data_IF_822167215571
#
_entry.id   IF_822167215571
#
_cell.length_a   1.000
_cell.length_b   1.000
_cell.length_c   1.000
_cell.angle_alpha   90.00
_cell.angle_beta   90.00
_cell.angle_gamma   90.00
#
_symmetry.space_group_name_H-M   'P 1'
#
loop_
_entity.id
_entity.type
_entity.pdbx_description
1 polymer ?
#
# COMPACT_ATOMS: atom_id res chain seq x y z
N UNK A 1 7.77 -25.91 11.94
CA UNK A 1 7.44 -24.40 12.23
C UNK A 1 8.48 -23.36 12.96
N UNK A 2 8.70 -22.27 12.32
CA UNK A 2 9.05 -20.71 13.08
C UNK A 2 8.59 -20.87 13.43
N UNK A 3 8.05 -20.29 14.49
CA UNK A 3 7.89 -19.34 15.75
C UNK A 3 7.20 -17.95 14.64
N UNK A 4 8.55 -17.44 14.08
CA UNK A 4 8.05 -16.16 12.78
C UNK A 4 7.08 -16.44 12.14
N UNK A 5 6.67 -17.63 11.89
CA UNK A 5 5.68 -18.32 10.66
C UNK A 5 4.64 -18.33 11.06
N UNK A 6 4.49 -18.56 12.30
CA UNK A 6 2.95 -18.19 12.97
C UNK A 6 2.83 -17.35 13.60
N UNK A 7 3.90 -16.12 13.64
CA UNK A 7 3.28 -15.09 13.95
C UNK A 7 2.71 -14.01 12.56
N UNK A 8 3.61 -14.38 11.85
CA UNK A 8 3.01 -14.22 10.17
C UNK A 8 2.01 -14.57 9.96
N UNK A 9 1.29 -15.77 10.31
CA UNK A 9 0.02 -16.18 9.84
C UNK A 9 -0.95 -15.39 10.47
N UNK A 10 -0.84 -15.11 12.12
CA UNK A 10 -1.89 -14.39 12.79
C UNK A 10 -2.18 -12.79 12.52
N UNK A 11 -0.63 -12.69 12.27
CA UNK A 11 -0.90 -11.08 11.65
C UNK A 11 -1.21 -10.94 10.30
N UNK A 12 -1.21 -11.83 9.33
CA UNK A 12 -2.36 -11.56 8.21
C UNK A 12 -3.38 -11.87 8.16
N UNK A 13 -4.35 -12.61 9.21
CA UNK A 13 -5.48 -12.36 9.66
C UNK A 13 -5.25 -11.19 10.14
N UNK A 14 -5.01 -10.30 11.21
CA UNK A 14 -5.25 -9.41 11.28
C UNK A 14 -5.48 -7.89 10.60
N UNK A 15 -4.28 -7.69 9.93
CA UNK A 15 -3.94 -7.27 8.17
C UNK A 15 -5.11 -7.69 7.49
N UNK A 16 -5.60 -8.94 6.86
CA UNK A 16 -7.09 -9.19 6.26
C UNK A 16 -8.29 -8.50 7.06
N UNK A 17 -8.51 -8.39 8.11
CA UNK A 17 -9.69 -7.80 8.65
C UNK A 17 -9.70 -6.41 8.70
N UNK A 18 -8.25 -5.55 8.86
CA UNK A 18 -7.87 -4.24 8.94
C UNK A 18 -7.96 -3.63 7.51
N UNK A 19 -7.82 -4.43 6.21
CA UNK A 19 -7.92 -4.40 4.92
C UNK A 19 -9.47 -4.41 5.04
N UNK A 20 -10.20 -5.02 5.15
CA UNK A 20 -11.59 -5.05 5.07
C UNK A 20 -12.64 -3.89 5.77
N UNK A 21 -11.69 -3.50 6.94
CA UNK A 21 -12.56 -2.88 7.56
C UNK A 21 -12.04 -0.89 7.15
N UNK A 22 -10.87 -0.77 7.29
CA UNK A 22 -10.22 0.40 6.56
C UNK A 22 -10.45 0.84 5.25
N UNK A 23 -11.05 -0.08 4.28
CA UNK A 23 -10.97 -0.45 2.78
C UNK A 23 -9.66 -0.56 2.41
N UNK A 24 -9.48 0.38 0.94
CA UNK A 24 -8.11 0.06 -0.02
C UNK A 24 -6.93 0.73 0.76
N UNK A 25 -7.42 1.06 1.78
CA UNK A 25 -5.80 2.00 2.64
C UNK A 25 -5.45 0.60 3.14
N UNK A 26 -5.77 -0.91 3.91
CA UNK A 26 -4.60 -1.15 4.41
C UNK A 26 -3.59 -1.73 3.95
N UNK A 27 -3.00 -1.37 2.48
CA UNK A 27 -1.88 -1.99 1.86
C UNK A 27 -0.52 -1.51 2.75
N UNK A 28 -1.05 -0.43 3.79
CA UNK A 28 0.06 0.48 4.02
C UNK A 28 1.05 -0.77 5.08
N UNK A 29 0.07 -1.68 5.64
CA UNK A 29 0.36 -2.47 6.72
C UNK A 29 1.11 -3.89 5.99
N UNK A 30 0.62 -4.22 5.32
CA UNK A 30 0.96 -5.41 4.05
C UNK A 30 2.27 -5.31 3.33
N UNK A 31 2.93 -4.02 3.40
CA UNK A 31 4.67 -4.19 3.00
C UNK A 31 5.24 -4.76 4.40
N UNK A 32 4.97 -3.64 5.51
CA UNK A 32 6.35 -4.21 6.66
C UNK A 32 6.14 -5.46 6.64
N UNK A 33 4.70 -6.18 6.78
CA UNK A 33 4.81 -7.42 7.31
C UNK A 33 5.13 -8.49 6.57
N UNK A 34 5.48 -8.46 5.18
CA UNK A 34 5.81 -8.57 3.96
C UNK A 34 7.32 -9.42 4.47
N UNK A 35 7.75 -8.31 4.11
CA UNK A 35 9.50 -7.82 4.54
C UNK A 35 9.65 -8.15 5.70
N UNK A 36 9.43 -7.90 6.57
CA UNK A 36 10.07 -7.89 8.29
C UNK A 36 9.35 -9.33 8.87
N UNK A 37 8.34 -9.91 7.90
CA UNK A 37 7.37 -11.02 8.94
C UNK A 37 7.75 -12.64 8.09
N UNK A 38 7.65 -12.34 6.97
CA UNK A 38 8.03 -13.30 5.93
C UNK A 38 9.60 -13.02 4.70
N UNK A 39 10.43 -12.27 5.04
CA UNK A 39 11.50 -11.99 5.06
C UNK A 39 11.31 -11.85 3.46
N UNK A 40 10.57 -11.21 2.81
CA UNK A 40 10.39 -11.09 1.19
C UNK A 40 11.05 -9.81 0.79
N UNK A 41 11.62 -9.71 -0.13
CA UNK A 41 12.21 -8.86 -0.64
C UNK A 41 11.63 -7.36 -1.21
N UNK A 42 11.88 -6.33 -0.33
CA UNK A 42 11.13 -4.95 -0.34
C UNK A 42 10.22 -4.86 -2.14
N UNK A 43 10.96 -5.29 -3.38
CA UNK A 43 10.25 -4.80 -4.80
C UNK A 43 9.11 -6.20 -4.38
N UNK A 44 9.52 -7.55 -4.05
CA UNK A 44 8.46 -8.59 -4.43
C UNK A 44 6.88 -7.93 -3.21
N UNK A 45 7.80 -7.92 -2.25
CA UNK A 45 6.56 -7.35 -1.24
C UNK A 45 5.25 -6.19 -1.37
N UNK A 46 5.55 -4.91 -2.37
CA UNK A 46 5.18 -4.23 -3.06
C UNK A 46 4.08 -4.72 -3.87
N UNK A 47 5.04 -5.56 -4.36
CA UNK A 47 4.08 -6.38 -5.56
C UNK A 47 2.61 -7.66 -5.16
N UNK A 48 3.59 -7.96 -4.38
CA UNK A 48 1.97 -9.40 -3.25
C UNK A 48 1.14 -8.12 -2.56
N UNK A 49 1.70 -7.13 -1.91
CA UNK A 49 0.63 -6.48 -1.26
C UNK A 49 -0.50 -5.51 -2.33
N UNK A 50 0.12 -5.34 -3.64
CA UNK A 50 -1.08 -4.96 -4.31
C UNK A 50 -1.75 -5.48 -4.84
N UNK A 51 -1.38 -7.04 -5.08
CA UNK A 51 -2.14 -8.34 -5.33
C UNK A 51 -3.36 -8.34 -4.14
N UNK A 52 -2.65 -8.42 -2.87
CA UNK A 52 -3.41 -8.83 -1.54
C UNK A 52 -4.54 -7.69 -1.86
N UNK A 53 -4.51 -6.28 -1.92
CA UNK A 53 -5.54 -5.67 -2.35
C UNK A 53 -6.62 -5.47 -3.19
N UNK A 54 -5.96 -5.80 -4.43
CA UNK A 54 -6.44 -6.05 -5.79
C UNK A 54 -7.85 -7.17 -5.42
N UNK A 55 -7.35 -8.16 -4.89
CA UNK A 55 -8.60 -9.49 -4.58
C UNK A 55 -9.17 -8.44 -3.33
N UNK A 56 -9.20 -8.04 -2.49
CA UNK A 56 -10.05 -7.51 -1.07
C UNK A 56 -10.65 -6.28 -1.56
N UNK A 57 -10.35 -5.60 -2.60
CA UNK A 57 -10.88 -4.19 -3.02
C UNK A 57 -11.87 -5.16 -4.41
N UNK A 58 -11.84 -5.99 -5.12
CA UNK A 58 -12.86 -6.64 -5.94
C UNK A 58 -13.60 -7.44 -5.39
N UNK A 59 -13.34 -8.35 -3.74
CA UNK A 59 -14.66 -8.40 -3.63
C UNK A 59 -15.82 -7.33 -2.52
N UNK A 60 -15.09 -6.64 -2.23
CA UNK A 60 -15.92 -5.14 -1.88
C UNK A 60 -16.19 -4.54 -3.03
N UNK A 61 -16.18 -4.79 -4.10
CA UNK A 61 -16.20 -4.29 -4.91
C UNK A 61 -17.46 -4.79 -5.88
N UNK A 62 -18.18 -6.59 -5.73
CA UNK A 62 -18.44 -6.95 -6.38
C UNK A 62 -19.90 -6.91 -5.14
N UNK A 63 -19.91 -7.20 -3.97
CA UNK A 63 -20.92 -6.72 -2.59
C UNK A 63 -21.58 -5.16 -3.03
N UNK A 64 -20.55 -4.14 -3.49
CA UNK A 64 -20.81 -2.87 -3.79
C UNK A 64 -21.93 -2.87 -4.91
N UNK A 65 -21.07 -3.66 -6.00
CA UNK A 65 -22.07 -3.70 -7.16
C UNK A 65 -23.74 -4.20 -7.14
N UNK A 66 -23.49 -5.38 -6.18
CA UNK A 66 -25.00 -5.89 -5.92
C UNK A 66 -25.94 -4.89 -5.40
N UNK A 67 -25.01 -4.63 -4.61
CA UNK A 67 -25.95 -2.93 -4.02
C UNK A 67 -26.40 -1.80 -4.71
N UNK A 68 -26.00 -2.24 -5.68
CA UNK A 68 -25.96 -0.61 -6.98
C UNK A 68 -25.56 0.73 -6.47
N UNK A 69 -24.87 0.24 -5.88
CA UNK A 69 -23.85 1.30 -5.06
C UNK A 69 -22.67 1.76 -6.05
N UNK A 70 -22.71 1.47 -7.38
CA UNK A 70 -21.15 1.76 -7.86
C UNK A 70 -21.74 2.58 -8.94
N UNK A 71 -20.70 3.58 -8.96
CA UNK A 71 -20.70 4.47 -10.33
C UNK A 71 -19.35 4.23 -11.42
N UNK A 72 -20.10 2.76 -12.47
CA UNK A 72 -18.89 2.77 -13.56
C UNK A 72 -18.30 3.52 -14.12
N UNK A 73 -18.45 4.51 -14.11
CA UNK A 73 -17.85 5.83 -14.86
C UNK A 73 -16.70 6.36 -14.11
N UNK A 74 -17.29 6.49 -12.94
CA UNK A 74 -15.76 7.26 -12.10
C UNK A 74 -14.78 5.87 -12.08
N UNK A 75 -15.41 4.48 -11.95
CA UNK A 75 -14.48 3.52 -11.52
C UNK A 75 -13.40 3.61 -12.48
N UNK A 76 -14.16 3.95 -13.88
CA UNK A 76 -13.05 3.55 -15.22
C UNK A 76 -12.12 4.84 -15.07
N UNK A 77 -12.62 5.87 -14.81
CA UNK A 77 -11.63 7.12 -14.68
C UNK A 77 -10.31 7.29 -13.72
N UNK A 78 -10.71 6.64 -12.98
CA UNK A 78 -9.78 6.20 -11.62
C UNK A 78 -9.02 4.53 -12.24
N UNK A 79 -9.51 3.51 -12.57
CA UNK A 79 -8.78 2.40 -12.96
C UNK A 79 -7.65 2.47 -13.67
N UNK A 80 -8.08 3.40 -15.28
CA UNK A 80 -7.31 2.80 -16.24
C UNK A 80 -6.17 3.79 -16.44
N UNK A 81 -5.75 5.21 -15.77
CA UNK A 81 -5.07 5.89 -15.75
C UNK A 81 -4.00 5.14 -14.14
N UNK A 82 -4.95 4.75 -13.17
CA UNK A 82 -3.75 3.98 -12.66
C UNK A 82 -3.07 2.42 -12.40
N UNK A 83 -4.10 1.83 -13.66
CA UNK A 83 -3.11 0.80 -13.89
C UNK A 83 -2.47 0.89 -15.58
N UNK A 84 -2.23 2.25 -16.02
CA UNK A 84 -1.45 2.10 -17.19
C UNK A 84 -0.26 3.29 -16.27
N UNK A 85 -0.10 4.08 -15.24
CA UNK A 85 0.88 4.57 -14.68
C UNK A 85 1.25 3.35 -13.34
N UNK A 86 0.56 2.40 -13.19
CA UNK A 86 1.43 1.26 -12.19
C UNK A 86 2.47 0.65 -13.23
N UNK A 87 1.75 0.31 -13.89
CA UNK A 87 2.45 -1.05 -15.39
C UNK A 87 3.97 -0.34 -15.52
N UNK A 88 3.81 0.99 -16.13
CA UNK A 88 5.03 2.15 -16.90
C UNK A 88 5.79 2.17 -15.30
N UNK A 89 5.53 2.55 -14.48
CA UNK A 89 6.56 2.69 -13.23
C UNK A 89 7.01 1.21 -13.17
N UNK A 90 6.04 -0.18 -13.12
CA UNK A 90 6.81 -1.14 -12.65
C UNK A 90 7.92 -1.73 -14.06
N UNK A 91 7.29 -1.60 -15.28
CA UNK A 91 7.59 -1.96 -16.61
C UNK A 91 9.24 -1.03 -16.84
N UNK A 92 9.51 0.50 -16.31
CA UNK A 92 10.05 1.29 -17.00
C UNK A 92 11.13 1.44 -15.99
N UNK A 93 10.40 2.56 -14.71
CA UNK A 93 11.35 2.92 -13.89
C UNK A 93 11.95 1.86 -12.96
N UNK A 94 10.96 1.14 -12.62
CA UNK A 94 11.72 -0.13 -11.60
C UNK A 94 13.10 -0.84 -12.19
N UNK A 95 13.03 -1.26 -13.02
CA UNK A 95 13.82 -1.91 -13.38
C UNK A 95 15.38 -0.46 -14.03
N UNK A 96 15.34 0.38 -14.23
CA UNK A 96 15.96 1.21 -14.79
C UNK A 96 16.47 2.02 -13.75
N UNK A 97 16.43 1.43 -12.31
CA UNK A 97 17.48 1.85 -11.15
C UNK A 97 18.55 1.07 -10.72
N UNK A 98 19.70 1.52 -10.96
CA UNK A 98 20.60 0.82 -10.76
C UNK A 98 20.71 0.00 -9.72
N UNK A 99 21.72 -1.10 -9.32
CA UNK A 99 21.74 -1.82 -8.09
C UNK A 99 23.32 -2.04 -8.10
N UNK A 100 24.08 -1.52 -7.21
CA UNK A 100 23.77 -0.32 -6.04
C UNK A 100 23.53 0.54 -6.57
N UNK A 101 22.34 1.67 -5.96
CA UNK A 101 21.81 3.32 -6.01
C UNK A 101 22.80 3.99 -6.26
N UNK A 102 23.37 4.06 -4.99
CA UNK A 102 24.62 4.62 -4.32
C UNK A 102 25.90 3.33 -3.65
N UNK A 103 27.22 3.59 -4.20
CA UNK A 103 28.16 2.89 -3.26
C UNK A 103 29.14 3.90 -3.22
N UNK A 104 29.38 3.96 -1.68
CA UNK A 104 30.42 4.64 -0.67
C UNK A 104 30.95 3.83 -0.02
N UNK A 105 32.18 4.18 0.32
CA UNK A 105 32.78 3.40 1.06
C UNK A 105 32.52 3.49 2.84
N UNK A 106 31.42 4.06 3.31
CA UNK A 106 31.07 3.78 4.22
C UNK A 106 29.26 3.11 3.97
N UNK A 107 28.87 2.92 2.67
CA UNK A 107 27.13 2.76 3.33
C UNK A 107 26.99 2.14 1.46
N UNK A 108 26.57 0.92 1.43
CA UNK A 108 25.96 0.47 0.42
C UNK A 108 24.32 0.55 0.12
N UNK A 109 23.69 1.68 -0.81
CA UNK A 109 22.68 1.98 -0.64
C UNK A 109 21.29 0.78 -1.79
N UNK A 110 21.49 -0.18 -1.63
CA UNK A 110 20.67 -1.32 -2.57
C UNK A 110 19.69 -0.79 -2.71
N UNK A 111 18.96 -1.33 -3.83
CA UNK A 111 17.97 -1.11 -4.60
C UNK A 111 16.82 -1.34 -3.29
N UNK A 112 16.73 -2.04 -2.84
CA UNK A 112 15.37 -2.89 -1.76
C UNK A 112 15.48 -2.16 -0.69
N UNK A 113 16.60 -1.09 -0.01
CA UNK A 113 16.93 -0.24 0.78
C UNK A 113 15.98 1.24 0.16
N UNK A 114 16.77 1.63 -0.82
CA UNK A 114 15.88 2.64 -1.68
C UNK A 114 14.47 2.70 -1.73
N UNK A 115 13.61 1.43 -2.13
CA UNK A 115 12.22 1.28 -2.33
C UNK A 115 11.68 1.65 -0.35
N UNK A 116 12.44 0.96 0.28
CA UNK A 116 11.87 1.09 1.32
C UNK A 116 12.08 2.46 2.39
N UNK A 117 12.86 3.16 1.96
CA UNK A 117 13.38 4.80 2.10
C UNK A 117 12.49 5.24 1.50
N UNK A 118 11.70 5.50 0.60
CA UNK A 118 10.71 5.70 -0.63
C UNK A 118 9.51 5.50 0.40
N UNK A 119 9.26 4.31 0.29
CA UNK A 119 7.77 3.58 1.06
C UNK A 119 7.68 4.02 2.62
N UNK A 120 8.86 4.36 2.88
CA UNK A 120 8.47 5.10 4.48
C UNK A 120 8.77 6.31 4.43
N UNK A 121 8.65 7.67 3.41
CA UNK A 121 8.53 8.67 3.13
C UNK A 121 7.04 8.91 2.94
N UNK A 122 6.81 8.26 1.72
CA UNK A 122 5.14 8.23 1.42
C UNK A 122 4.31 7.95 2.92
N UNK A 123 4.60 7.14 3.24
CA UNK A 123 3.97 6.70 4.89
C UNK A 123 3.31 7.39 5.48
N UNK A 124 4.97 8.18 5.99
CA UNK A 124 5.00 9.29 7.00
C UNK A 124 4.21 10.38 6.13
N UNK A 125 4.23 10.60 4.90
CA UNK A 125 3.48 11.85 4.73
C UNK A 125 2.19 11.81 4.53
N UNK A 126 1.37 10.45 4.20
CA UNK A 126 0.00 9.62 4.37
C UNK A 126 -0.44 9.95 5.30
N UNK A 127 0.51 9.57 6.84
CA UNK A 127 -0.25 9.81 7.81
C UNK A 127 -0.14 10.96 8.45
N UNK A 128 0.88 11.59 8.38
CA UNK A 128 0.33 13.20 8.19
C UNK A 128 -0.62 14.10 7.72
N UNK A 129 -0.71 13.57 6.46
CA UNK A 129 -2.06 13.76 5.67
C UNK A 129 -3.60 13.15 6.48
N UNK A 130 -3.59 12.32 6.90
CA UNK A 130 -4.42 11.78 7.85
C UNK A 130 -5.00 12.65 8.94
N UNK A 131 -3.90 12.83 9.64
CA UNK A 131 -3.83 13.60 10.69
C UNK A 131 -4.48 15.07 10.80
N UNK A 132 -3.91 15.61 9.78
CA UNK A 132 -4.71 16.68 9.47
C UNK A 132 -5.89 16.88 8.82
N UNK A 133 -6.18 16.11 7.72
CA UNK A 133 -7.58 16.06 8.33
C UNK A 133 -8.56 15.86 8.79
N UNK A 134 -8.09 14.96 9.59
CA UNK A 134 -9.36 15.06 10.89
C UNK A 134 -9.46 15.95 11.81
N UNK A 135 -8.44 16.99 11.58
CA UNK A 135 -8.56 18.42 12.27
C UNK A 135 -9.36 19.39 11.43
N UNK A 136 -9.37 19.26 10.28
CA UNK A 136 -10.16 20.11 9.01
C UNK A 136 -11.42 19.75 9.63
N UNK A 137 -11.83 18.29 9.46
CA UNK A 137 -13.09 18.12 9.64
C UNK A 137 -13.88 18.83 11.06
N UNK A 138 -13.06 18.34 12.20
CA UNK A 138 -13.68 18.80 13.57
C UNK A 138 -13.80 20.22 13.89
N UNK A 139 -12.64 21.15 12.63
CA UNK A 139 -12.94 22.61 12.74
C UNK A 139 -13.99 23.28 12.17
N UNK A 140 -14.62 22.40 11.16
CA UNK A 140 -15.31 22.68 10.03
C UNK A 140 -17.05 22.35 10.68
N UNK A 141 -16.76 21.19 11.45
CA UNK A 141 -18.31 21.12 12.29
C UNK A 141 -18.25 21.86 13.55
N UNK A 142 -17.32 22.56 14.21
CA UNK A 142 -17.65 23.18 15.43
C UNK A 142 -17.79 24.79 14.93
N UNK A 143 -18.03 25.07 13.37
CA UNK A 143 -18.06 26.79 13.14
C UNK A 143 -19.25 26.55 13.40
N UNK A 144 -20.15 28.17 14.04
CA UNK A 144 -21.22 28.28 14.30
C UNK A 144 -22.02 28.77 12.88
N UNK A 145 -23.13 27.84 12.20
CA UNK A 145 -23.89 28.81 11.01
C UNK A 145 -24.31 30.63 11.24
#
# INVERSE_FOLDING_TARGET
>A
MKVMEAIGYIASIFIGISLGLIGGGGSVLTVPVLVYLFDITPEMSTAYSLFIVGITALVGAIRNASLGQIEYKTALVFAVPAFIAVYLTRRFLVPSIPDPVFSTELMTLSKDTTIMVFFALIMLAAAVSMIRSLKDEIELAQKPV
#
